data_IF_008330856552
#
_entry.id   IF_008330856552
#
_cell.length_a   1.000
_cell.length_b   1.000
_cell.length_c   1.000
_cell.angle_alpha   90.00
_cell.angle_beta   90.00
_cell.angle_gamma   90.00
#
_symmetry.space_group_name_H-M   'P 1'
#
loop_
_entity.id
_entity.type
_entity.pdbx_description
1 polymer ?
#
# COMPACT_ATOMS: atom_id res chain seq x y z
N UNK A 1 -10.01 -3.59 -0.27
CA UNK A 1 -9.20 -4.05 -1.12
C UNK A 1 -8.39 -4.43 0.25
N UNK A 2 -7.70 -5.82 0.25
CA UNK A 2 -6.68 -6.10 1.04
C UNK A 2 -5.57 -6.40 0.69
N UNK A 3 -4.32 -5.84 1.17
CA UNK A 3 -2.90 -6.13 0.72
C UNK A 3 -2.88 -8.19 1.42
N UNK A 4 -1.75 -8.44 0.22
CA UNK A 4 -1.48 -10.30 0.70
C UNK A 4 -0.54 -10.66 0.96
N UNK A 5 0.44 -9.53 0.64
CA UNK A 5 1.18 -10.18 1.04
C UNK A 5 2.15 -8.48 1.89
N UNK A 6 3.31 -8.13 2.82
CA UNK A 6 4.08 -7.40 3.15
C UNK A 6 4.12 -6.15 2.64
N UNK A 7 3.98 -4.92 2.22
CA UNK A 7 3.84 -4.08 1.39
C UNK A 7 3.74 -3.08 1.35
N UNK A 8 5.21 -2.14 1.23
CA UNK A 8 5.64 -1.01 1.48
C UNK A 8 4.33 -0.27 0.80
N UNK A 9 3.95 1.35 2.04
CA UNK A 9 3.13 2.30 1.64
C UNK A 9 4.23 3.63 1.83
N UNK A 10 3.85 4.38 0.11
CA UNK A 10 5.01 5.21 -0.13
C UNK A 10 4.30 6.53 0.10
N UNK A 11 5.36 7.53 0.02
CA UNK A 11 5.12 8.78 -0.05
C UNK A 11 4.41 9.58 -1.63
N UNK A 12 4.91 8.40 -2.89
CA UNK A 12 4.38 9.08 -4.18
C UNK A 12 4.80 7.64 -4.57
N UNK A 13 4.05 7.91 -5.90
CA UNK A 13 4.10 6.76 -7.29
C UNK A 13 5.19 5.89 -7.63
N UNK A 14 6.25 5.73 -7.26
CA UNK A 14 7.32 5.07 -7.00
C UNK A 14 8.02 4.56 -6.49
N UNK A 15 9.23 3.14 -6.83
CA UNK A 15 9.43 2.68 -5.85
C UNK A 15 11.00 3.41 -5.56
N UNK A 16 11.20 4.70 -5.83
CA UNK A 16 11.91 5.30 -5.42
C UNK A 16 11.72 6.55 -4.58
N UNK A 17 10.49 6.55 -3.94
CA UNK A 17 9.76 7.41 -2.91
C UNK A 17 9.75 6.57 -1.36
N UNK A 18 9.64 7.81 -0.51
CA UNK A 18 10.11 7.67 0.44
C UNK A 18 8.78 6.24 0.78
N UNK A 19 9.58 5.48 2.15
CA UNK A 19 8.48 4.32 2.53
C UNK A 19 8.14 5.28 3.66
N UNK A 20 6.69 5.14 4.17
CA UNK A 20 5.79 5.43 5.51
C UNK A 20 5.80 4.38 6.16
N UNK A 21 5.60 3.45 5.63
CA UNK A 21 5.59 2.25 6.48
C UNK A 21 5.29 0.93 5.36
N UNK A 22 5.77 -0.41 6.19
CA UNK A 22 5.22 -1.17 5.55
C UNK A 22 3.75 -2.22 6.29
N UNK A 23 3.02 -2.25 5.55
CA UNK A 23 1.51 -2.94 6.09
C UNK A 23 1.49 -4.18 5.85
N UNK A 24 1.06 -5.13 6.91
CA UNK A 24 1.45 -6.59 7.20
C UNK A 24 0.24 -6.89 6.23
N UNK A 25 0.49 -8.21 5.73
CA UNK A 25 -0.32 -9.16 5.05
C UNK A 25 -2.16 -9.12 5.78
N UNK A 26 -3.02 -8.68 4.97
CA UNK A 26 -4.10 -8.64 5.47
C UNK A 26 -4.71 -7.74 5.88
N UNK A 27 -3.88 -6.23 5.54
CA UNK A 27 -4.39 -5.34 6.19
C UNK A 27 -5.04 -4.34 4.76
N UNK A 28 -6.39 -4.35 5.77
CA UNK A 28 -7.56 -3.30 4.97
C UNK A 28 -7.54 -1.83 4.56
N UNK A 29 -7.34 -1.91 3.09
CA UNK A 29 -7.23 -0.07 3.02
C UNK A 29 -8.30 -0.06 1.99
N UNK A 30 -8.09 1.49 1.75
CA UNK A 30 -9.22 2.21 0.73
C UNK A 30 -8.75 2.50 -0.41
N UNK A 31 -9.19 2.20 -1.69
CA UNK A 31 -9.12 3.10 -2.95
C UNK A 31 -8.89 4.43 -2.66
N UNK A 32 -8.75 5.40 -2.91
CA UNK A 32 -8.61 6.69 -3.07
C UNK A 32 -8.43 7.56 -4.36
N UNK A 33 -7.21 6.59 -5.30
CA UNK A 33 -7.11 7.33 -6.55
C UNK A 33 -6.38 6.53 -7.31
N UNK A 34 -6.34 6.27 -8.46
CA UNK A 34 -5.93 5.80 -9.10
C UNK A 34 -4.57 6.04 -9.86
N UNK A 35 -3.13 5.56 -9.84
CA UNK A 35 -2.21 6.20 -10.17
C UNK A 35 -1.56 5.56 -11.42
N UNK A 36 0.26 6.05 -11.92
CA UNK A 36 -0.10 5.66 -12.68
C UNK A 36 0.30 4.03 -13.01
N UNK A 37 0.42 3.90 -14.48
CA UNK A 37 0.48 2.19 -14.76
C UNK A 37 2.24 1.78 -14.77
N UNK A 38 2.73 0.53 -14.02
CA UNK A 38 4.02 0.33 -13.97
C UNK A 38 4.26 -1.06 -14.05
N UNK A 39 4.75 -1.58 -14.66
CA UNK A 39 5.89 -2.82 -14.55
C UNK A 39 6.73 -3.58 -13.29
N UNK A 40 6.51 -4.04 -12.26
CA UNK A 40 7.25 -4.12 -11.27
C UNK A 40 6.93 -5.66 -11.19
N UNK A 41 8.72 -5.90 -11.25
CA UNK A 41 9.07 -7.55 -10.67
C UNK A 41 7.78 -8.43 -11.71
N UNK A 42 7.66 -8.16 -13.29
CA UNK A 42 7.16 -9.07 -13.61
C UNK A 42 5.52 -8.94 -13.72
N UNK A 43 4.68 -8.00 -12.59
CA UNK A 43 3.42 -7.97 -12.43
C UNK A 43 2.83 -6.39 -13.15
N UNK A 44 1.92 -6.60 -14.40
CA UNK A 44 1.18 -5.36 -14.73
C UNK A 44 0.45 -4.46 -14.09
N UNK A 45 0.26 -3.67 -13.19
CA UNK A 45 -1.05 -2.82 -12.73
C UNK A 45 -0.67 -1.09 -12.21
N UNK A 46 -1.57 -0.92 -11.85
CA UNK A 46 -0.91 0.91 -11.26
C UNK A 46 -0.75 1.08 -9.95
N UNK A 47 -0.05 2.15 -9.94
CA UNK A 47 -0.05 2.79 -8.44
C UNK A 47 -1.21 3.47 -7.83
N UNK A 48 -1.87 2.97 -6.62
CA UNK A 48 -2.82 3.23 -5.92
C UNK A 48 -2.63 3.76 -5.03
N UNK A 49 -3.47 4.99 -4.79
CA UNK A 49 -3.10 6.20 -3.40
C UNK A 49 -4.35 5.27 -2.46
N UNK A 50 -4.01 5.27 -1.38
CA UNK A 50 -4.89 4.27 -0.12
C UNK A 50 -5.01 4.52 0.62
N UNK A 51 -5.85 4.51 1.63
CA UNK A 51 -6.21 5.41 3.12
C UNK A 51 -6.14 3.97 3.85
N UNK A 52 -5.08 3.83 4.90
CA UNK A 52 -5.25 2.53 5.80
C UNK A 52 -6.59 2.77 7.10
N UNK A 53 -7.51 1.47 6.93
CA UNK A 53 -8.63 1.18 7.55
C UNK A 53 -7.99 0.71 9.27
N UNK A 54 -9.11 1.15 9.94
CA UNK A 54 -8.75 0.64 11.58
C UNK A 54 -8.09 -0.72 11.55
N UNK A 55 -7.71 -1.20 12.90
CA UNK A 55 -7.17 -2.36 13.13
C UNK A 55 -5.94 -2.43 11.71
N UNK A 56 -5.45 -1.74 11.11
CA UNK A 56 -3.98 -2.18 10.20
C UNK A 56 -2.66 -2.53 11.01
N UNK A 57 -1.88 -3.05 10.58
CA UNK A 57 -0.55 -3.19 11.62
C UNK A 57 0.76 -3.23 10.52
N UNK A 58 1.50 -3.20 11.05
CA UNK A 58 3.13 -2.71 10.22
C UNK A 58 3.71 -4.32 10.16
N UNK A 59 4.54 -4.60 9.65
CA UNK A 59 5.69 -5.86 9.67
C UNK A 59 6.04 -6.41 10.99
N UNK A 60 5.98 -5.33 11.96
CA UNK A 60 6.77 -5.62 13.23
C UNK A 60 5.37 -5.60 14.42
N UNK A 61 4.34 -5.83 13.92
CA UNK A 61 3.15 -5.62 14.44
C UNK A 61 2.51 -4.42 15.79
N UNK A 62 2.94 -3.53 15.21
CA UNK A 62 2.80 -2.31 15.71
C UNK A 62 1.60 -1.44 14.35
N UNK A 63 0.39 -0.77 15.58
CA UNK A 63 -0.79 -0.45 15.04
C UNK A 63 -0.55 0.44 14.03
N UNK A 64 -1.26 0.69 12.47
CA UNK A 64 -0.86 1.65 11.63
C UNK A 64 -2.12 2.53 11.80
N UNK A 65 -1.91 3.91 12.13
CA UNK A 65 -2.97 5.23 12.58
C UNK A 65 -4.21 4.79 11.42
N UNK A 66 -5.19 4.53 11.75
CA UNK A 66 -6.17 4.58 10.62
C UNK A 66 -6.08 6.15 10.28
N UNK A 67 -6.57 6.14 8.71
CA UNK A 67 -6.54 7.61 7.96
C UNK A 67 -5.28 7.77 7.43
N UNK A 68 -4.18 7.16 7.87
CA UNK A 68 -2.62 7.16 6.94
C UNK A 68 -3.11 6.91 5.74
N UNK A 69 -2.38 7.97 4.77
CA UNK A 69 -3.01 8.06 3.34
C UNK A 69 -0.99 8.20 3.07
N UNK A 70 -1.10 6.92 1.34
CA UNK A 70 -0.03 6.89 0.81
C UNK A 70 -0.32 6.17 -0.63
N UNK A 71 0.50 5.86 -1.06
CA UNK A 71 0.60 5.10 -2.54
C UNK A 71 1.54 3.68 -2.00
N UNK A 72 0.78 2.60 -2.76
CA UNK A 72 1.19 1.57 -2.84
C UNK A 72 0.90 1.16 -4.03
N UNK A 73 1.66 -0.42 -4.48
CA UNK A 73 1.54 -0.70 -6.02
C UNK A 73 0.43 -1.86 -5.74
N UNK A 74 -0.63 -1.52 -6.84
CA UNK A 74 -1.99 -2.45 -6.78
C UNK A 74 -1.37 -3.77 -7.44
N UNK A 75 -0.57 -3.72 -7.71
CA UNK A 75 -0.33 -5.66 -8.18
C UNK A 75 -0.70 -6.57 -6.72
N UNK A 76 -0.31 -6.08 -5.65
CA UNK A 76 0.08 -6.42 -4.16
C UNK A 76 -1.54 -6.62 -3.66
N UNK A 77 -2.81 -6.51 -4.30
CA UNK A 77 -3.86 -5.84 -3.56
C UNK A 77 -5.08 -6.89 -4.16
N UNK A 78 -6.00 -7.30 -3.31
CA UNK A 78 -7.13 -8.23 -3.90
C UNK A 78 -8.24 -7.58 -3.41
#
# INVERSE_FOLDING_TARGET
MTVFENLKLRSGEATTSEVITVMQAGTKVKILELGKAENIDGINSNWVKVEVLSGAKDRDGNTISKDTVGWCYGGYLK
#
